data_IF_365378988701
#
_entry.id   IF_365378988701
#
_cell.length_a   1.000
_cell.length_b   1.000
_cell.length_c   1.000
_cell.angle_alpha   90.00
_cell.angle_beta   90.00
_cell.angle_gamma   90.00
#
_symmetry.space_group_name_H-M   'P 1'
#
loop_
_entity.id
_entity.type
_entity.pdbx_description
1 polymer ?
#
# COMPACT_ATOMS: atom_id res chain seq x y z
N UNK A 1 -0.64 -34.90 0.83
CA UNK A 1 -0.10 -33.58 1.36
C UNK A 1 -0.05 -32.59 -0.09
N UNK A 2 -0.98 -31.54 0.80
CA UNK A 2 -1.33 -30.46 0.05
C UNK A 2 0.26 -29.62 -0.23
N UNK A 3 0.28 -29.20 -1.56
CA UNK A 3 1.36 -28.03 -1.81
C UNK A 3 0.58 -27.08 -1.16
N UNK A 4 1.59 -26.07 -0.34
CA UNK A 4 1.41 -24.53 -0.17
C UNK A 4 2.25 -23.57 -1.07
N UNK A 5 1.34 -23.58 -2.36
CA UNK A 5 1.50 -22.42 -3.33
C UNK A 5 2.74 -21.29 -3.35
N UNK A 6 2.14 -20.68 -1.72
CA UNK A 6 2.62 -19.20 -1.81
C UNK A 6 4.04 -20.02 -1.07
N UNK A 7 4.18 -20.73 -0.22
CA UNK A 7 6.02 -21.15 0.12
C UNK A 7 6.52 -21.24 -1.27
N UNK A 8 6.35 -22.38 -2.37
CA UNK A 8 6.48 -22.53 -3.54
C UNK A 8 6.90 -21.30 -4.40
N UNK A 9 6.12 -21.03 -4.64
CA UNK A 9 6.39 -19.39 -4.90
C UNK A 9 7.62 -18.29 -4.59
N UNK A 10 7.51 -18.39 -3.11
CA UNK A 10 8.41 -17.85 -2.12
C UNK A 10 9.86 -18.07 -2.39
N UNK A 11 9.91 -19.52 -2.33
CA UNK A 11 11.14 -19.99 -2.63
C UNK A 11 11.59 -20.04 -4.24
N UNK A 12 10.78 -20.25 -5.46
CA UNK A 12 11.33 -19.96 -6.56
C UNK A 12 11.38 -18.21 -6.77
N UNK A 13 11.21 -17.38 -6.02
CA UNK A 13 10.63 -15.40 -5.89
C UNK A 13 12.16 -15.60 -5.54
N UNK A 14 12.51 -16.03 -4.27
CA UNK A 14 14.29 -16.00 -3.26
C UNK A 14 15.34 -16.77 -4.66
N UNK A 15 15.25 -17.46 -5.49
CA UNK A 15 16.07 -17.67 -6.35
C UNK A 15 16.11 -16.93 -7.95
N UNK A 16 15.04 -16.07 -8.20
CA UNK A 16 15.22 -15.62 -9.38
C UNK A 16 14.62 -15.75 -10.28
N UNK A 17 13.89 -17.36 -9.98
CA UNK A 17 12.85 -17.94 -11.00
C UNK A 17 11.49 -17.25 -11.19
N UNK A 18 11.32 -16.03 -11.57
CA UNK A 18 10.07 -14.69 -11.20
C UNK A 18 9.30 -16.02 -12.02
N UNK A 19 9.29 -16.62 -13.37
CA UNK A 19 8.33 -17.02 -13.97
C UNK A 19 7.39 -18.29 -13.90
N UNK A 20 8.42 -19.12 -13.14
CA UNK A 20 8.27 -20.40 -12.04
C UNK A 20 7.30 -19.73 -10.83
N UNK A 21 7.85 -18.52 -10.51
CA UNK A 21 7.16 -17.95 -9.00
C UNK A 21 5.84 -17.30 -9.44
N UNK A 22 5.26 -16.78 -10.52
CA UNK A 22 4.17 -16.36 -11.14
C UNK A 22 3.03 -17.76 -11.37
N UNK A 23 3.72 -18.50 -12.01
CA UNK A 23 3.28 -19.72 -12.13
C UNK A 23 2.34 -20.17 -10.34
N UNK A 24 3.52 -20.43 -9.49
CA UNK A 24 2.87 -21.03 -8.41
C UNK A 24 2.26 -20.21 -7.53
N UNK A 25 2.09 -18.64 -7.46
CA UNK A 25 1.13 -17.85 -7.01
C UNK A 25 -0.05 -17.82 -7.86
N UNK A 26 0.25 -18.17 -9.07
CA UNK A 26 -1.47 -18.21 -9.70
C UNK A 26 -1.97 -19.65 -9.29
N UNK A 27 -1.89 -20.40 -8.84
CA UNK A 27 -2.42 -21.52 -8.66
C UNK A 27 -2.85 -21.13 -7.12
N UNK A 28 -2.52 -20.32 -6.56
CA UNK A 28 -2.85 -19.81 -4.90
C UNK A 28 -4.19 -19.77 -4.82
N UNK A 29 -4.97 -19.18 -6.08
CA UNK A 29 -5.81 -18.89 -6.51
C UNK A 29 -6.76 -17.56 -5.85
N UNK A 30 -7.13 -17.92 -4.62
CA UNK A 30 -7.86 -16.64 -3.30
C UNK A 30 -7.12 -16.71 -2.07
N UNK A 31 -5.67 -17.16 -1.85
CA UNK A 31 -4.76 -16.81 -1.02
C UNK A 31 -4.56 -15.48 -1.07
N UNK A 32 -4.47 -14.48 0.04
CA UNK A 32 -4.27 -13.14 0.16
C UNK A 32 -2.75 -12.96 -0.15
N UNK A 33 -1.97 -13.63 0.44
CA UNK A 33 -0.27 -13.65 0.77
C UNK A 33 -0.07 -14.40 -1.45
N UNK A 34 -0.81 -14.67 -2.15
CA UNK A 34 -0.45 -15.47 -3.56
C UNK A 34 -0.92 -13.98 -4.23
N UNK A 35 -1.69 -13.49 -3.80
CA UNK A 35 -2.42 -12.44 -4.96
C UNK A 35 -1.80 -10.90 -4.36
N UNK A 36 -1.44 -10.87 -3.37
CA UNK A 36 -0.20 -9.71 -3.11
C UNK A 36 1.00 -10.36 -3.82
N UNK A 37 1.58 -11.36 -3.62
CA UNK A 37 2.69 -11.47 -4.43
C UNK A 37 2.38 -11.43 -6.37
N UNK A 38 1.53 -11.95 -6.85
CA UNK A 38 1.12 -11.76 -7.86
C UNK A 38 0.76 -10.64 -8.13
N UNK A 39 0.57 -9.46 -7.28
CA UNK A 39 0.81 -7.32 -6.91
C UNK A 39 1.97 -7.14 -7.51
N UNK A 40 2.83 -7.73 -6.83
CA UNK A 40 4.44 -7.46 -6.25
C UNK A 40 4.83 -7.58 -8.05
N UNK A 41 5.02 -9.41 -8.58
CA UNK A 41 5.40 -9.17 -9.83
C UNK A 41 4.74 -7.99 -11.10
N UNK A 42 3.40 -7.88 -10.84
CA UNK A 42 3.07 -7.47 -12.20
C UNK A 42 3.52 -5.38 -11.55
N UNK A 43 3.72 -5.33 -10.86
CA UNK A 43 4.25 -3.60 -10.43
C UNK A 43 6.24 -3.85 -10.47
N UNK A 44 6.81 -4.44 -10.59
CA UNK A 44 7.65 -4.80 -10.77
C UNK A 44 8.43 -5.53 -12.43
N UNK A 45 7.25 -5.88 -13.09
CA UNK A 45 7.64 -6.12 -13.96
C UNK A 45 8.35 -7.86 -14.12
N UNK A 46 7.97 -8.77 -12.80
CA UNK A 46 9.02 -10.13 -12.67
C UNK A 46 8.32 -11.19 -13.44
N UNK A 47 8.70 -12.07 -14.23
CA UNK A 47 8.16 -13.08 -14.55
C UNK A 47 6.85 -12.88 -15.42
N UNK A 48 6.36 -11.97 -15.22
CA UNK A 48 5.43 -11.25 -16.44
C UNK A 48 5.30 -10.11 -16.78
N UNK A 49 4.99 -9.03 -17.58
CA UNK A 49 4.52 -8.12 -18.17
C UNK A 49 4.65 -7.33 -17.42
N UNK A 50 5.11 -6.16 -16.98
CA UNK A 50 4.56 -4.89 -15.96
C UNK A 50 3.43 -4.42 -16.56
N UNK A 51 2.49 -4.14 -15.38
CA UNK A 51 0.97 -3.73 -15.34
C UNK A 51 0.90 -3.19 -14.38
N UNK A 52 1.01 -2.12 -14.05
CA UNK A 52 0.35 -0.94 -12.66
C UNK A 52 -1.15 -1.11 -12.58
N UNK A 53 -2.02 -1.04 -14.01
CA UNK A 53 -3.73 -1.13 -13.43
C UNK A 53 -3.38 -2.67 -12.55
N UNK A 54 -3.04 -3.91 -13.54
CA UNK A 54 -3.08 -5.10 -12.84
C UNK A 54 -2.84 -5.32 -11.42
N UNK A 55 -1.91 -5.01 -11.09
CA UNK A 55 -1.00 -4.48 -9.70
C UNK A 55 -1.91 -4.13 -8.78
N UNK A 56 -2.40 -2.88 -9.67
CA UNK A 56 -3.43 -1.89 -8.08
C UNK A 56 -4.52 -2.54 -8.31
N UNK A 57 -5.54 -3.41 -8.86
CA UNK A 57 -6.32 -4.39 -8.57
C UNK A 57 -5.98 -5.58 -7.69
N UNK A 58 -5.04 -6.25 -7.69
CA UNK A 58 -4.76 -7.10 -7.10
C UNK A 58 -4.55 -6.78 -5.92
N UNK A 59 -3.49 -5.61 -5.49
CA UNK A 59 -3.26 -5.08 -4.48
C UNK A 59 -4.78 -4.54 -3.64
N UNK A 60 -5.61 -3.99 -4.33
CA UNK A 60 -6.61 -3.94 -3.30
C UNK A 60 -7.26 -4.72 -3.28
N UNK A 61 -7.33 -6.37 -3.95
CA UNK A 61 -7.92 -7.66 -3.60
C UNK A 61 -7.65 -7.71 -2.23
N UNK A 62 -6.37 -8.42 -2.22
CA UNK A 62 -5.23 -8.38 -0.57
C UNK A 62 -5.46 -7.55 -0.10
N UNK A 63 -5.74 -6.20 -0.10
CA UNK A 63 -6.13 -5.65 1.28
C UNK A 63 -7.36 -5.69 1.82
N UNK A 64 -8.33 -6.14 1.06
CA UNK A 64 -9.44 -6.22 1.52
C UNK A 64 -9.69 -7.33 2.77
N UNK A 65 -8.56 -8.38 2.41
CA UNK A 65 -8.36 -9.29 2.98
C UNK A 65 -7.52 -9.58 4.19
N UNK A 66 -7.00 -7.88 4.57
CA UNK A 66 -6.08 -7.63 5.81
C UNK A 66 -4.56 -7.63 5.51
N UNK A 67 -4.30 -7.64 3.90
CA UNK A 67 -2.63 -7.89 4.27
C UNK A 67 -2.32 -6.45 4.20
N UNK A 68 -1.58 -6.39 5.08
CA UNK A 68 -1.19 -4.67 5.52
C UNK A 68 -0.32 -3.94 4.70
N UNK A 69 0.59 -4.83 3.81
CA UNK A 69 1.36 -4.01 2.87
C UNK A 69 0.55 -3.87 1.87
N UNK A 70 -0.40 -4.42 1.26
CA UNK A 70 -1.54 -4.19 0.53
C UNK A 70 -2.14 -3.63 0.82
N UNK A 71 -2.34 -2.96 1.56
CA UNK A 71 -3.34 -2.14 2.12
C UNK A 71 -2.44 -0.40 1.87
N UNK A 72 -1.22 -0.23 2.73
CA UNK A 72 -0.62 0.62 2.22
C UNK A 72 -0.07 0.79 0.42
N UNK A 73 -0.12 -0.38 -0.42
CA UNK A 73 0.42 0.06 -1.63
C UNK A 73 -1.04 -0.11 -2.33
N UNK A 74 -1.79 -0.46 -2.18
CA UNK A 74 -3.22 0.01 -2.52
C UNK A 74 -3.93 1.33 -2.44
N UNK A 75 -3.59 1.90 -1.20
CA UNK A 75 -3.55 3.15 -0.95
C UNK A 75 -2.98 4.39 -1.32
N UNK A 76 -1.36 3.98 -1.68
CA UNK A 76 -0.65 4.96 -2.33
C UNK A 76 -0.59 4.68 -4.07
N UNK A 77 -1.43 3.64 -4.71
CA UNK A 77 -1.37 3.37 -6.14
C UNK A 77 -2.33 4.26 -6.40
N UNK A 78 -3.78 4.67 -5.51
CA UNK A 78 -4.98 5.37 -5.73
C UNK A 78 -4.53 6.84 -5.47
N UNK A 79 -4.09 6.82 -4.75
CA UNK A 79 -3.50 8.37 -4.13
C UNK A 79 -2.05 9.16 -5.50
N UNK A 80 -1.82 8.30 -5.98
CA UNK A 80 -0.44 8.48 -6.96
C UNK A 80 -0.84 8.00 -8.72
N UNK A 81 -2.46 7.89 -9.03
CA UNK A 81 -2.80 7.33 -9.94
C UNK A 81 -1.63 6.28 -10.92
N UNK A 82 -1.34 5.24 -10.14
CA UNK A 82 -0.65 3.99 -11.22
C UNK A 82 -1.47 3.01 -11.66
N UNK A 83 -1.36 2.94 -12.81
CA UNK A 83 -2.58 2.53 -13.19
C UNK A 83 -3.90 2.50 -13.66
N UNK A 84 -4.39 3.36 -12.61
CA UNK A 84 -5.43 4.07 -12.31
C UNK A 84 -5.81 5.36 -11.99
N UNK A 85 -7.13 5.94 -12.42
CA UNK A 85 -7.15 7.36 -12.09
C UNK A 85 -6.99 7.40 -10.52
N UNK A 86 -6.49 8.74 -10.39
CA UNK A 86 -6.15 9.37 -9.33
C UNK A 86 -8.01 9.48 -8.23
N UNK A 87 -7.74 8.63 -7.27
CA UNK A 87 -8.75 8.56 -6.47
C UNK A 87 -8.16 8.03 -4.85
N UNK A 88 -8.88 9.93 -4.05
CA UNK A 88 -8.31 10.01 -2.65
C UNK A 88 -9.42 9.44 -1.89
N UNK A 89 -10.19 9.21 -2.06
CA UNK A 89 -11.35 8.49 -1.37
C UNK A 89 -11.40 7.13 -1.17
N UNK A 90 -10.73 6.38 -2.08
CA UNK A 90 -10.06 4.95 -2.18
C UNK A 90 -8.62 4.99 -1.48
N UNK A 91 -7.96 5.35 -2.10
CA UNK A 91 -6.41 5.57 -1.04
C UNK A 91 -7.08 5.96 0.22
N UNK A 92 -7.75 6.96 0.76
CA UNK A 92 -7.86 6.81 2.22
C UNK A 92 -8.45 5.79 2.92
N UNK A 93 -9.57 4.97 1.94
CA UNK A 93 -10.25 3.84 2.37
C UNK A 93 -9.11 2.67 2.84
N UNK A 94 -8.19 2.67 2.06
CA UNK A 94 -6.96 1.43 1.92
C UNK A 94 -6.27 1.65 3.10
N UNK A 95 -5.69 2.78 3.03
CA UNK A 95 -5.08 3.65 4.12
C UNK A 95 -5.34 3.70 5.43
N UNK A 96 -6.63 4.04 5.43
CA UNK A 96 -7.21 3.87 6.92
C UNK A 96 -7.11 2.37 7.87
N UNK A 97 -7.39 1.24 6.69
CA UNK A 97 -6.96 -0.25 7.42
C UNK A 97 -5.54 0.08 7.49
N UNK A 98 -4.44 0.44 7.13
CA UNK A 98 -3.42 0.49 7.42
C UNK A 98 -3.24 1.00 8.48
N UNK A 99 -3.57 2.20 8.69
CA UNK A 99 -3.46 2.93 10.05
C UNK A 99 -3.91 2.41 11.50
N UNK A 100 -5.19 1.63 10.64
CA UNK A 100 -5.89 0.73 12.27
C UNK A 100 -4.75 -0.13 12.38
N UNK A 101 -3.64 -0.75 12.20
CA UNK A 101 -2.68 -2.01 12.20
C UNK A 101 -1.41 -0.75 12.28
N UNK A 102 -1.23 0.45 12.35
CA UNK A 102 0.09 1.23 12.98
C UNK A 102 0.65 1.94 12.16
N UNK A 103 0.84 1.48 10.90
CA UNK A 103 1.29 1.53 10.02
C UNK A 103 2.02 3.13 9.70
N UNK A 104 2.92 3.88 10.43
CA UNK A 104 3.51 4.92 9.99
C UNK A 104 3.48 5.45 8.66
N UNK A 105 3.75 4.64 7.46
CA UNK A 105 3.93 5.20 6.32
C UNK A 105 2.60 5.56 5.42
N UNK A 106 1.47 4.57 6.07
CA UNK A 106 0.10 4.91 5.85
C UNK A 106 -0.13 6.44 6.40
N UNK A 107 0.35 6.56 8.01
CA UNK A 107 -0.18 7.53 8.42
C UNK A 107 0.54 9.30 7.59
N UNK A 108 1.45 8.96 7.55
CA UNK A 108 1.80 9.96 6.21
C UNK A 108 1.02 10.49 5.18
N UNK A 109 0.58 9.59 4.68
CA UNK A 109 0.23 10.05 3.24
C UNK A 109 -1.43 10.07 3.37
N UNK A 110 -1.53 9.34 4.38
CA UNK A 110 -3.07 10.07 4.95
C UNK A 110 -3.11 11.36 5.18
N UNK A 111 -2.19 12.23 6.25
CA UNK A 111 -1.94 12.83 6.37
C UNK A 111 -1.63 13.89 5.54
N UNK A 112 -1.18 13.62 4.38
CA UNK A 112 -1.62 14.48 3.24
C UNK A 112 -2.15 14.49 2.02
N UNK A 113 -3.16 13.52 1.99
CA UNK A 113 -4.47 13.60 1.81
C UNK A 113 -5.16 14.89 2.54
N UNK A 114 -5.53 14.46 3.64
CA UNK A 114 -6.16 15.54 4.49
C UNK A 114 -5.56 16.40 4.18
N UNK A 115 -4.42 17.03 4.42
CA UNK A 115 -3.66 18.41 4.53
C UNK A 115 -4.30 19.01 3.39
N UNK A 116 -4.53 18.72 2.23
CA UNK A 116 -4.81 18.75 0.65
C UNK A 116 -6.19 19.13 0.87
N UNK A 117 -6.99 18.80 1.59
CA UNK A 117 -8.33 19.04 1.75
C UNK A 117 -9.23 17.80 1.58
N UNK A 118 -9.00 17.19 1.10
CA UNK A 118 -9.76 15.56 0.42
C UNK A 118 -9.98 14.40 1.56
N UNK A 119 -11.11 13.84 0.47
CA UNK A 119 -11.07 12.45 1.36
C UNK A 119 -12.00 13.14 2.93
N UNK A 120 -12.49 14.20 3.12
CA UNK A 120 -13.01 14.18 3.89
C UNK A 120 -12.85 14.82 5.47
N UNK A 121 -11.11 14.81 5.23
CA UNK A 121 -10.23 14.95 6.32
C UNK A 121 -9.77 16.83 6.46
N UNK A 122 -9.44 16.55 7.47
CA UNK A 122 -9.08 17.91 8.12
C UNK A 122 -7.59 17.88 8.02
N UNK A 123 -7.14 19.80 8.09
CA UNK A 123 -5.74 19.48 8.63
C UNK A 123 -5.36 19.47 9.66
N UNK A 124 -6.55 19.50 10.63
CA UNK A 124 -6.19 19.09 12.10
C UNK A 124 -6.15 17.78 11.85
N UNK A 125 -6.66 17.38 11.63
CA UNK A 125 -6.73 15.58 11.57
C UNK A 125 -5.46 15.03 10.76
N UNK A 126 -4.64 15.65 9.99
CA UNK A 126 -3.57 15.45 9.37
C UNK A 126 -2.13 16.05 10.38
N UNK A 127 -2.74 17.55 10.73
CA UNK A 127 -1.56 17.34 12.06
C UNK A 127 -1.46 16.57 13.28
N UNK A 128 -2.44 15.60 13.75
CA UNK A 128 -2.42 14.40 14.26
C UNK A 128 -1.92 13.55 14.36
N UNK A 129 -1.76 12.75 12.84
CA UNK A 129 -1.50 11.91 11.84
C UNK A 129 0.13 12.25 12.29
N UNK A 130 0.49 13.33 11.76
CA UNK A 130 1.78 13.62 11.31
C UNK A 130 2.78 13.43 13.05
N UNK A 131 2.11 14.07 13.74
CA UNK A 131 2.85 14.17 15.44
C UNK A 131 2.52 13.09 16.27
N UNK A 132 1.58 12.32 15.80
CA UNK A 132 2.07 10.43 16.18
C UNK A 132 3.64 9.71 15.59
N UNK A 133 3.24 10.27 14.24
CA UNK A 133 4.73 9.72 13.63
C UNK A 133 5.69 10.29 13.68
N UNK A 134 5.91 11.65 13.78
CA UNK A 134 7.10 12.27 14.50
C UNK A 134 7.73 11.93 16.18
N UNK A 135 6.33 11.87 16.36
CA UNK A 135 6.83 11.23 18.20
C UNK A 135 6.86 9.85 18.21
N UNK A 136 6.93 9.04 17.48
CA UNK A 136 7.39 7.44 17.44
C UNK A 136 8.22 7.13 16.79
N UNK A 137 8.53 7.14 15.57
CA UNK A 137 9.56 6.73 14.93
C UNK A 137 10.12 8.08 13.72
N UNK A 138 9.14 9.02 14.02
CA UNK A 138 9.65 10.19 13.10
C UNK A 138 9.90 10.08 11.35
N UNK A 139 11.07 10.43 11.05
CA UNK A 139 11.28 10.14 9.63
C UNK A 139 10.61 11.15 8.79
N UNK A 140 11.86 11.40 7.61
CA UNK A 140 12.28 12.56 7.04
C UNK A 140 10.83 12.88 5.98
N UNK A 141 9.96 12.28 5.57
CA UNK A 141 8.79 12.04 4.67
C UNK A 141 7.83 12.55 5.74
N UNK A 142 7.35 12.68 6.95
CA UNK A 142 6.84 13.09 7.52
C UNK A 142 6.97 14.37 8.15
N UNK A 143 8.48 14.84 8.06
CA UNK A 143 9.03 16.12 8.33
C UNK A 143 8.62 17.10 7.04
N UNK A 144 8.85 16.59 5.94
CA UNK A 144 8.23 17.37 4.79
C UNK A 144 7.03 17.46 4.70
N UNK A 145 6.31 16.57 4.62
CA UNK A 145 4.23 16.80 5.45
C UNK A 145 4.60 17.80 6.07
N UNK A 146 4.56 17.62 7.09
CA UNK A 146 4.09 18.34 8.02
C UNK A 146 5.16 20.39 7.58
N UNK A 147 6.18 20.03 7.15
CA UNK A 147 6.32 21.48 7.01
C UNK A 147 5.87 22.21 5.36
N UNK A 148 5.81 21.22 4.93
CA UNK A 148 4.96 21.52 3.16
C UNK A 148 3.33 22.34 3.98
N UNK A 149 2.62 21.73 4.84
CA UNK A 149 1.33 22.34 5.07
C UNK A 149 1.35 22.54 5.99
N UNK A 150 2.60 23.16 6.77
CA UNK A 150 2.43 24.15 7.80
C UNK A 150 1.27 23.54 9.12
N UNK A 151 1.61 22.14 9.41
CA UNK A 151 0.83 21.72 10.36
C UNK A 151 1.29 22.02 11.69
N UNK A 152 2.43 22.20 12.00
CA UNK A 152 3.08 22.80 13.45
C UNK A 152 2.24 24.50 13.52
N UNK A 153 1.40 24.93 12.90
CA UNK A 153 0.31 25.98 13.42
C UNK A 153 -1.12 25.42 13.20
N UNK A 154 -1.54 24.11 13.46
CA UNK A 154 -2.91 23.54 13.47
C UNK A 154 -3.02 23.43 14.83
N UNK A 155 -4.15 24.31 15.18
CA UNK A 155 -4.65 24.19 16.51
C UNK A 155 -5.69 22.79 16.36
#
# INVERSE_FOLDING_TARGET
MEIDFYNAGMNAYATKRFEEAYEWFSKGGSDPRCIFALATLHYNGEGVERNFAKSTELYANAAEAGILPAQVSAGFAYANAMGVPEDFDRAAYYLKMAVAQGEPAAKVTLAEIYAKGFAGGSRKEAAVLIREVLSSTGGEEAYDVYNRYDLGNVK
#
